data_IF_220103977595
#
_entry.id   IF_220103977595
#
_cell.length_a   1.000
_cell.length_b   1.000
_cell.length_c   1.000
_cell.angle_alpha   90.00
_cell.angle_beta   90.00
_cell.angle_gamma   90.00
#
_symmetry.space_group_name_H-M   'P 1'
#
loop_
_entity.id
_entity.type
_entity.pdbx_description
1 polymer ?
#
# COMPACT_ATOMS: atom_id res chain seq x y z
N UNK A 1 22.35 6.65 32.60
CA UNK A 1 20.82 5.98 32.92
C UNK A 1 20.40 7.01 31.63
N UNK A 2 20.02 6.69 30.77
CA UNK A 2 19.27 7.54 29.59
C UNK A 2 17.65 7.45 30.04
N UNK A 3 17.41 8.96 29.96
CA UNK A 3 15.75 9.25 30.41
C UNK A 3 14.89 8.94 29.47
N UNK A 4 13.77 8.39 29.78
CA UNK A 4 12.93 8.31 28.64
C UNK A 4 12.54 9.25 27.81
N UNK A 5 13.09 9.36 26.42
CA UNK A 5 13.06 10.78 25.95
C UNK A 5 14.09 10.76 25.00
N UNK A 6 15.49 10.50 25.65
CA UNK A 6 16.86 10.46 24.71
C UNK A 6 16.77 9.56 24.07
N UNK A 7 16.02 8.46 23.71
CA UNK A 7 16.11 7.55 22.22
C UNK A 7 15.57 8.07 21.11
N UNK A 8 14.38 9.29 20.81
CA UNK A 8 13.62 9.39 20.13
C UNK A 8 14.42 9.96 18.90
N UNK A 9 15.66 10.82 19.22
CA UNK A 9 16.03 11.24 18.21
C UNK A 9 17.18 10.90 17.14
N UNK A 10 18.01 9.84 17.43
CA UNK A 10 18.98 9.68 16.52
C UNK A 10 18.77 8.40 15.77
N UNK A 11 17.31 7.56 16.04
CA UNK A 11 17.38 6.17 15.22
C UNK A 11 16.39 5.60 14.18
N UNK A 12 15.29 7.06 14.37
CA UNK A 12 14.33 7.35 13.58
C UNK A 12 14.61 8.03 12.60
N UNK A 13 15.61 8.45 12.13
CA UNK A 13 16.00 9.24 11.01
C UNK A 13 16.38 8.47 9.81
N UNK A 14 15.86 6.95 9.50
CA UNK A 14 15.80 6.40 8.61
C UNK A 14 14.80 6.59 7.13
N UNK A 15 14.07 7.86 7.09
CA UNK A 15 13.49 7.94 6.40
C UNK A 15 13.36 9.34 5.65
N UNK A 16 13.89 10.17 5.12
CA UNK A 16 13.88 11.29 4.94
C UNK A 16 12.78 12.40 4.55
N UNK A 17 11.74 11.79 4.29
CA UNK A 17 10.35 12.54 4.25
C UNK A 17 9.93 13.03 5.64
N UNK A 18 10.50 12.15 6.62
CA UNK A 18 10.60 12.70 8.17
C UNK A 18 11.19 13.42 8.38
N UNK A 19 12.30 13.95 7.91
CA UNK A 19 13.61 14.69 8.50
C UNK A 19 12.79 15.95 8.91
N UNK A 20 12.20 16.61 9.25
CA UNK A 20 12.03 17.73 9.07
C UNK A 20 11.93 18.44 10.51
N UNK A 21 12.62 17.87 11.29
CA UNK A 21 13.00 18.25 12.52
C UNK A 21 13.77 17.99 13.42
N UNK A 22 15.15 17.36 12.26
CA UNK A 22 16.46 16.97 12.47
C UNK A 22 17.56 18.35 12.78
N UNK A 23 17.13 19.35 11.77
CA UNK A 23 17.77 20.88 12.31
C UNK A 23 17.73 21.21 13.28
N UNK A 24 16.03 20.65 14.04
CA UNK A 24 15.80 21.55 15.66
C UNK A 24 16.87 21.15 16.35
N UNK A 25 17.04 19.38 16.35
CA UNK A 25 17.51 18.67 16.99
C UNK A 25 19.03 19.14 17.36
N UNK A 26 19.44 19.09 16.34
CA UNK A 26 20.90 19.77 15.64
C UNK A 26 21.38 20.74 16.50
N UNK A 27 20.60 21.84 16.34
CA UNK A 27 20.76 23.22 17.06
C UNK A 27 20.38 23.27 18.81
N UNK A 28 19.42 21.66 19.26
CA UNK A 28 19.32 21.71 20.79
C UNK A 28 20.35 20.77 21.32
N UNK A 29 21.01 20.27 20.34
CA UNK A 29 21.66 19.27 21.17
C UNK A 29 23.19 19.11 20.28
N UNK A 30 24.22 20.52 20.96
CA UNK A 30 25.57 20.64 20.11
C UNK A 30 26.29 19.50 19.64
N UNK A 31 26.67 18.17 20.28
CA UNK A 31 26.98 17.05 20.23
C UNK A 31 26.00 16.19 19.59
N UNK A 32 25.14 15.77 19.21
CA UNK A 32 24.05 14.78 18.79
C UNK A 32 25.18 14.36 17.36
N UNK A 33 25.26 13.03 16.84
CA UNK A 33 25.77 12.07 16.42
C UNK A 33 24.47 11.53 15.51
N UNK A 34 24.19 11.93 14.01
CA UNK A 34 23.07 11.57 13.12
C UNK A 34 23.89 9.89 12.51
N UNK A 35 22.82 8.96 12.70
CA UNK A 35 23.42 7.80 12.66
C UNK A 35 22.16 7.50 11.29
N UNK A 36 22.97 7.03 10.08
CA UNK A 36 22.14 7.07 8.90
C UNK A 36 22.63 5.83 7.82
N UNK A 37 22.08 5.76 7.07
CA UNK A 37 23.05 5.19 5.70
C UNK A 37 23.81 5.88 4.86
N UNK A 38 24.81 5.40 3.94
CA UNK A 38 25.86 6.12 3.26
C UNK A 38 24.89 6.97 2.21
N UNK A 39 23.47 6.24 2.25
CA UNK A 39 22.67 6.77 0.53
C UNK A 39 22.28 8.02 1.30
N UNK A 40 21.44 7.93 2.35
CA UNK A 40 20.59 9.07 3.44
C UNK A 40 21.95 9.78 3.57
N UNK A 41 23.04 9.98 3.90
CA UNK A 41 24.06 10.87 4.30
C UNK A 41 24.32 11.53 2.87
N UNK A 42 24.03 10.69 1.58
CA UNK A 42 24.60 11.73 0.38
C UNK A 42 23.12 12.50 0.16
N UNK A 43 22.01 12.35 0.96
CA UNK A 43 21.16 13.38 0.55
C UNK A 43 20.69 13.98 1.40
N UNK A 44 21.46 14.24 2.75
CA UNK A 44 20.96 15.03 3.72
C UNK A 44 21.16 16.51 3.03
N UNK A 45 22.67 16.46 2.13
CA UNK A 45 21.86 18.31 1.81
C UNK A 45 20.60 18.95 0.75
N UNK A 46 20.22 17.69 0.30
CA UNK A 46 18.99 18.29 -0.68
C UNK A 46 17.77 18.44 0.26
N UNK A 47 17.70 18.12 1.20
CA UNK A 47 16.83 18.61 2.51
C UNK A 47 17.16 19.61 3.71
N UNK A 48 18.87 20.05 3.23
CA UNK A 48 19.08 21.31 4.17
C UNK A 48 19.34 20.96 5.48
N UNK A 49 20.19 19.93 5.67
CA UNK A 49 20.58 19.32 6.87
C UNK A 49 21.64 19.36 6.76
N UNK A 50 22.52 20.48 8.29
CA UNK A 50 23.86 20.23 8.10
C UNK A 50 24.08 19.93 9.66
N UNK A 51 24.70 18.48 9.56
CA UNK A 51 25.04 17.49 10.24
C UNK A 51 26.51 17.70 10.61
N UNK A 52 27.13 18.05 11.76
CA UNK A 52 28.69 17.86 11.79
C UNK A 52 29.54 16.82 11.97
N UNK A 53 28.39 15.90 12.64
CA UNK A 53 28.29 14.27 12.97
C UNK A 53 27.99 13.39 12.40
N UNK A 54 28.19 12.58 11.55
CA UNK A 54 27.42 12.15 10.88
C UNK A 54 28.18 10.32 10.68
N UNK A 55 27.54 9.64 10.88
CA UNK A 55 28.10 8.06 11.18
C UNK A 55 27.35 7.45 10.25
N UNK A 56 27.98 6.77 9.00
CA UNK A 56 27.53 6.12 8.12
C UNK A 56 26.95 4.48 8.41
N UNK A 57 26.67 3.72 8.29
CA UNK A 57 26.15 2.29 9.66
C UNK A 57 26.16 1.61 7.41
N UNK A 58 26.08 0.38 7.98
CA UNK A 58 25.82 -0.74 6.86
C UNK A 58 25.01 -1.61 7.63
N UNK A 59 24.28 -2.53 6.67
CA UNK A 59 23.60 -3.94 6.91
C UNK A 59 24.01 -4.32 7.74
N UNK A 60 23.62 -4.56 9.22
CA UNK A 60 24.10 -5.97 10.38
C UNK A 60 25.30 -4.93 11.14
N UNK A 61 25.61 -3.76 10.91
CA UNK A 61 26.33 -2.70 12.01
C UNK A 61 25.55 -2.65 13.37
N UNK A 62 26.39 -2.76 14.37
CA UNK A 62 25.43 -2.44 15.72
C UNK A 62 26.59 -1.27 16.15
N UNK A 63 24.95 -0.88 16.92
CA UNK A 63 25.94 0.32 17.92
C UNK A 63 25.53 -0.12 19.24
N UNK A 64 26.71 0.01 20.53
CA UNK A 64 26.65 -0.03 21.65
C UNK A 64 25.99 0.70 22.17
N UNK A 65 25.32 1.44 23.07
CA UNK A 65 24.46 2.27 23.95
C UNK A 65 24.33 2.02 25.46
N UNK A 66 25.54 1.50 25.95
CA UNK A 66 25.77 1.21 27.32
C UNK A 66 24.82 -0.36 27.46
N UNK A 67 23.77 -0.22 28.24
CA UNK A 67 23.12 -1.42 28.66
C UNK A 67 21.85 -1.36 26.93
N UNK A 68 22.09 -1.22 26.08
CA UNK A 68 21.50 -1.28 24.66
C UNK A 68 22.34 -1.31 23.68
N UNK A 69 21.82 -2.03 22.47
CA UNK A 69 22.80 -2.25 21.46
C UNK A 69 21.73 -1.98 20.39
N UNK A 70 22.09 -0.95 19.73
CA UNK A 70 21.26 -0.95 18.39
C UNK A 70 21.79 -1.94 17.21
N UNK A 71 21.02 -2.62 16.43
CA UNK A 71 21.20 -3.35 15.03
C UNK A 71 20.82 -2.81 13.80
N UNK A 72 21.27 -2.12 12.93
CA UNK A 72 21.04 -1.55 11.71
C UNK A 72 20.76 -2.64 10.26
N UNK A 73 19.05 -2.49 10.18
CA UNK A 73 18.73 -3.20 9.02
C UNK A 73 18.84 -2.71 7.64
N UNK A 74 19.34 -2.73 6.53
CA UNK A 74 18.83 -1.92 5.35
C UNK A 74 17.09 -2.24 5.11
N UNK A 75 16.67 -1.24 4.76
CA UNK A 75 15.32 -1.84 3.82
C UNK A 75 14.90 -0.68 2.49
N UNK A 76 16.37 -0.79 1.80
CA UNK A 76 16.06 0.15 0.19
C UNK A 76 14.57 0.29 -0.41
N UNK A 77 13.74 0.80 -0.74
CA UNK A 77 12.29 1.15 -1.27
C UNK A 77 11.63 0.61 -0.54
N UNK A 78 11.72 0.66 1.03
CA UNK A 78 10.38 0.66 1.90
C UNK A 78 10.38 1.99 2.10
N UNK A 79 9.65 3.42 2.04
CA UNK A 79 9.77 3.15 0.85
C UNK A 79 10.24 3.94 -0.40
N UNK A 80 11.34 4.17 0.60
CA UNK A 80 12.63 5.33 -0.10
C UNK A 80 13.77 4.83 -0.07
N UNK A 81 14.78 5.29 -1.23
CA UNK A 81 16.15 4.45 -0.74
C UNK A 81 17.01 4.08 -0.22
N UNK A 82 17.00 4.92 1.13
CA UNK A 82 17.76 5.03 1.97
C UNK A 82 17.12 4.55 3.16
N UNK A 83 16.27 3.87 3.16
CA UNK A 83 15.43 3.62 4.47
C UNK A 83 16.34 2.76 5.12
N UNK A 84 16.44 2.59 6.69
CA UNK A 84 17.01 1.63 7.33
C UNK A 84 15.88 1.64 8.41
N UNK A 85 15.90 0.42 8.85
CA UNK A 85 15.20 -0.58 10.44
C UNK A 85 16.22 -0.80 11.06
N UNK A 86 15.53 -0.48 12.50
CA UNK A 86 16.89 -0.57 13.68
C UNK A 86 16.40 -1.34 14.45
N UNK A 87 16.58 -2.28 15.32
CA UNK A 87 16.52 -3.27 16.32
C UNK A 87 17.00 -3.08 17.44
N UNK A 88 16.73 -3.17 18.64
CA UNK A 88 17.31 -2.92 19.68
C UNK A 88 16.63 -4.11 20.28
N UNK A 89 18.22 -4.52 20.77
CA UNK A 89 18.32 -6.10 21.12
C UNK A 89 17.55 -6.76 22.43
N UNK A 90 17.72 -5.65 23.16
CA UNK A 90 17.70 -6.24 24.79
C UNK A 90 16.07 -5.99 25.39
N UNK A 91 15.21 -4.90 24.17
CA UNK A 91 13.97 -5.03 24.71
C UNK A 91 13.27 -5.46 23.42
N UNK A 92 14.11 -6.11 22.87
CA UNK A 92 13.51 -6.81 21.09
C UNK A 92 12.38 -5.60 20.82
N UNK A 93 12.72 -4.92 20.22
CA UNK A 93 11.90 -3.35 19.79
C UNK A 93 12.79 -3.22 18.15
N UNK A 94 12.03 -2.98 17.57
CA UNK A 94 11.93 -2.67 16.14
C UNK A 94 11.21 -1.32 15.81
N UNK A 95 12.34 -0.82 15.38
CA UNK A 95 12.27 0.36 15.05
C UNK A 95 11.68 0.91 13.52
N UNK A 96 10.59 0.18 12.98
CA UNK A 96 10.58 0.28 11.32
C UNK A 96 10.52 1.44 9.97
N UNK A 97 10.44 2.75 10.64
CA UNK A 97 10.42 3.62 9.59
C UNK A 97 8.54 3.24 9.40
N UNK A 98 8.35 3.48 8.17
CA UNK A 98 7.36 3.51 7.71
C UNK A 98 6.37 2.35 7.58
N UNK A 99 7.77 1.13 7.53
CA UNK A 99 6.80 0.00 7.50
C UNK A 99 5.96 -0.75 8.62
N UNK A 100 5.19 -1.32 8.38
CA UNK A 100 3.90 -1.39 9.32
C UNK A 100 3.04 -0.59 9.52
N UNK A 101 3.14 0.39 9.38
CA UNK A 101 2.35 1.65 9.63
C UNK A 101 1.05 1.62 9.32
N UNK A 102 -0.02 2.60 9.67
CA UNK A 102 -1.21 2.59 8.94
C UNK A 102 -1.73 4.20 9.20
N UNK A 103 -2.74 4.76 7.86
CA UNK A 103 -3.08 5.87 7.67
C UNK A 103 -4.50 5.73 8.91
N UNK A 104 -4.85 7.28 9.26
CA UNK A 104 -5.71 7.45 10.36
C UNK A 104 -5.15 7.58 11.62
N UNK A 105 -5.94 8.45 12.12
CA UNK A 105 -5.24 9.21 13.50
C UNK A 105 -5.97 8.19 14.80
N UNK A 106 -4.66 8.30 15.87
CA UNK A 106 -4.78 6.80 16.89
C UNK A 106 -6.25 7.28 17.68
N UNK A 107 -6.56 7.96 17.71
CA UNK A 107 -7.90 8.10 18.28
C UNK A 107 -9.22 7.82 17.77
N UNK A 108 -9.18 6.95 16.85
CA UNK A 108 -10.46 6.60 16.18
C UNK A 108 -10.11 4.60 16.09
N UNK A 109 -11.31 4.53 16.67
CA UNK A 109 -11.49 3.19 17.00
C UNK A 109 -11.31 2.36 15.24
N UNK A 110 -10.98 1.73 14.76
CA UNK A 110 -10.96 1.26 13.24
C UNK A 110 -9.60 0.04 13.53
N UNK A 111 -10.32 -1.13 12.33
CA UNK A 111 -9.61 -1.94 12.74
C UNK A 111 -8.04 -1.24 11.57
N UNK A 112 -6.85 -1.95 12.01
CA UNK A 112 -5.85 -1.74 12.09
C UNK A 112 -5.53 -2.22 10.41
N UNK A 113 -6.01 -3.48 10.39
CA UNK A 113 -5.35 -4.30 8.46
C UNK A 113 -6.12 -3.42 7.52
N UNK A 114 -7.31 -2.74 7.74
CA UNK A 114 -8.06 -1.92 6.80
C UNK A 114 -7.39 -0.54 6.06
N UNK A 115 -6.63 0.25 7.02
CA UNK A 115 -5.96 1.49 7.04
C UNK A 115 -4.75 1.38 6.88
N UNK A 116 -4.19 -0.34 7.12
CA UNK A 116 -2.26 -0.63 6.68
C UNK A 116 -2.62 -0.69 5.66
N UNK A 117 -3.43 -1.93 5.23
CA UNK A 117 -3.62 -2.01 3.59
C UNK A 117 -3.58 -0.85 2.24
N UNK A 118 -4.80 -0.22 3.08
CA UNK A 118 -4.98 1.34 1.98
C UNK A 118 -3.17 2.14 2.11
N UNK A 119 -2.53 2.18 3.09
CA UNK A 119 -1.25 2.59 3.68
C UNK A 119 -0.08 1.98 2.15
N UNK A 120 -0.20 0.60 3.04
CA UNK A 120 0.73 -0.15 1.97
C UNK A 120 0.26 -0.20 0.72
N UNK A 121 -0.60 -0.13 -0.39
CA UNK A 121 -0.86 -0.48 -1.81
C UNK A 121 -0.49 1.19 -2.06
N UNK A 122 -1.10 1.92 -1.65
CA UNK A 122 -0.66 3.74 -1.95
C UNK A 122 0.64 3.63 -2.24
N UNK A 123 1.44 3.75 -0.80
CA UNK A 123 2.76 4.40 -0.83
C UNK A 123 3.87 3.20 -0.88
N UNK A 124 3.98 2.03 -0.30
CA UNK A 124 5.13 0.76 -0.49
C UNK A 124 4.37 -0.69 -1.84
N UNK A 125 3.46 -0.11 -2.40
CA UNK A 125 2.68 -1.31 -2.88
C UNK A 125 3.37 -2.07 -4.35
N UNK A 126 4.02 -1.08 -5.06
CA UNK A 126 5.24 -1.58 -6.18
C UNK A 126 6.16 -2.15 -5.60
N UNK A 127 7.20 -2.08 -4.64
CA UNK A 127 8.30 -2.60 -3.75
C UNK A 127 7.53 -3.87 -3.21
N UNK A 128 7.31 -4.63 -3.51
CA UNK A 128 6.88 -6.53 -2.93
C UNK A 128 8.51 -6.78 -2.87
N UNK A 129 9.24 -7.51 -3.98
CA UNK A 129 10.40 -7.42 -3.59
C UNK A 129 11.15 -6.94 -2.69
N UNK A 130 11.11 -5.84 -2.72
CA UNK A 130 11.91 -4.87 -1.25
C UNK A 130 11.47 -5.40 0.28
N UNK A 131 10.24 -5.68 0.37
CA UNK A 131 9.41 -6.23 1.84
C UNK A 131 9.52 -7.06 1.67
N UNK A 132 9.25 -8.00 0.79
CA UNK A 132 9.63 -9.68 1.25
C UNK A 132 11.08 -9.90 1.54
N UNK A 133 12.28 -9.04 1.19
CA UNK A 133 13.46 -9.14 1.88
C UNK A 133 13.67 -8.69 3.31
N UNK A 134 12.71 -7.62 3.31
CA UNK A 134 13.17 -6.93 4.81
C UNK A 134 12.13 -8.03 5.64
N UNK A 135 10.87 -8.74 5.35
CA UNK A 135 10.60 -9.69 5.90
C UNK A 135 12.02 -10.77 6.67
N UNK A 136 12.12 -11.48 5.54
CA UNK A 136 13.25 -12.38 5.79
C UNK A 136 14.12 -12.04 6.49
N UNK A 137 14.35 -10.63 6.74
CA UNK A 137 15.69 -10.14 7.91
C UNK A 137 14.89 -10.11 9.12
N UNK A 138 13.64 -9.44 9.02
CA UNK A 138 13.35 -9.42 10.46
C UNK A 138 12.61 -10.50 10.66
N UNK A 139 11.93 -11.74 10.08
CA UNK A 139 11.85 -13.34 10.76
C UNK A 139 13.02 -13.58 11.07
N UNK A 140 14.00 -13.45 10.96
CA UNK A 140 14.95 -13.94 12.05
C UNK A 140 15.59 -13.38 13.40
N UNK A 141 14.74 -12.50 14.14
CA UNK A 141 14.76 -11.51 15.21
C UNK A 141 13.80 -11.90 15.88
N UNK A 142 13.79 -11.87 17.38
CA UNK A 142 12.69 -11.89 18.10
C UNK A 142 12.05 -10.82 18.62
N UNK A 143 10.96 -10.75 17.47
CA UNK A 143 10.17 -9.02 18.06
C UNK A 143 9.38 -9.06 18.80
N UNK A 144 9.17 -8.27 19.75
CA UNK A 144 8.28 -8.36 21.14
C UNK A 144 7.48 -6.64 20.38
N UNK A 145 8.21 -5.84 20.12
CA UNK A 145 7.27 -4.39 19.94
C UNK A 145 7.92 -3.93 18.21
N UNK A 146 6.65 -3.26 17.99
CA UNK A 146 7.30 -2.58 16.70
C UNK A 146 6.79 -1.32 16.66
N UNK A 147 7.28 -0.36 16.45
CA UNK A 147 7.40 0.89 16.51
C UNK A 147 7.37 1.68 15.56
N UNK A 148 6.22 2.20 14.31
CA UNK A 148 6.41 2.80 12.78
C UNK A 148 6.10 3.99 13.43
N UNK A 149 6.36 4.98 12.08
CA UNK A 149 6.78 6.11 12.32
C UNK A 149 4.91 6.44 11.86
N UNK A 150 3.92 5.54 11.49
CA UNK A 150 2.91 5.98 11.78
C UNK A 150 1.75 4.88 11.95
N UNK A 151 0.64 5.32 12.53
CA UNK A 151 -0.01 4.09 13.16
C UNK A 151 0.21 4.09 14.80
N UNK A 152 -0.04 3.00 15.40
CA UNK A 152 0.01 2.37 16.78
C UNK A 152 1.61 1.92 17.14
N UNK A 153 1.91 1.89 18.42
CA UNK A 153 2.48 0.76 18.73
C UNK A 153 2.23 -0.65 18.31
N UNK A 154 2.89 -1.87 17.96
CA UNK A 154 2.21 -2.97 17.84
C UNK A 154 3.08 -3.81 18.62
N UNK A 155 2.41 -4.97 19.18
CA UNK A 155 2.55 -6.28 19.81
C UNK A 155 2.15 -7.35 19.76
N UNK A 156 1.16 -7.69 20.27
CA UNK A 156 0.00 -9.04 20.59
C UNK A 156 -0.40 -8.90 18.80
N UNK A 157 -0.15 -8.23 18.02
CA UNK A 157 -1.21 -8.05 16.34
C UNK A 157 0.60 -8.53 15.49
N UNK A 158 1.57 -8.37 16.73
CA UNK A 158 2.82 -8.64 15.20
C UNK A 158 2.71 -10.05 14.25
N UNK A 159 1.81 -11.01 14.71
CA UNK A 159 1.83 -12.54 13.95
C UNK A 159 1.01 -12.16 12.70
N UNK A 160 -0.07 -11.65 12.66
CA UNK A 160 -1.06 -10.93 12.08
C UNK A 160 -0.69 -10.11 11.21
N UNK A 161 0.19 -9.00 11.89
CA UNK A 161 0.52 -7.92 10.80
C UNK A 161 1.81 -8.67 9.77
N UNK A 162 2.19 -9.09 10.10
CA UNK A 162 3.75 -9.98 9.31
C UNK A 162 2.74 -11.13 8.30
N UNK A 163 2.15 -11.79 8.88
CA UNK A 163 1.30 -12.19 8.00
C UNK A 163 0.62 -11.62 6.29
N UNK A 164 0.02 -10.70 6.90
CA UNK A 164 -0.92 -9.51 5.84
C UNK A 164 -0.03 -8.72 5.10
N UNK A 165 1.50 -8.48 5.48
CA UNK A 165 2.50 -8.23 4.79
C UNK A 165 3.10 -8.89 3.92
N UNK A 166 3.22 -9.99 4.07
CA UNK A 166 3.75 -11.44 3.35
C UNK A 166 2.82 -11.48 2.43
N UNK A 167 1.49 -12.04 2.26
CA UNK A 167 0.30 -11.69 1.21
C UNK A 167 0.47 -10.17 0.53
N UNK A 168 0.53 -9.00 0.89
CA UNK A 168 0.44 -8.20 -0.06
C UNK A 168 2.12 -8.18 -0.51
N UNK A 169 3.50 -8.41 -0.25
CA UNK A 169 4.18 -8.33 -0.66
C UNK A 169 4.65 -9.53 -2.00
N UNK A 170 3.76 -10.38 -2.12
CA UNK A 170 3.79 -11.35 -2.82
C UNK A 170 2.66 -10.94 -3.80
N UNK A 171 2.04 -10.24 -3.85
CA UNK A 171 0.69 -9.50 -4.91
C UNK A 171 -0.49 -10.91 -4.40
N UNK A 172 -0.18 -11.75 -3.71
CA UNK A 172 -1.19 -12.60 -3.55
C UNK A 172 -2.66 -12.02 -2.97
N UNK A 173 -3.98 -12.42 -3.31
CA UNK A 173 -5.32 -12.19 -2.81
C UNK A 173 -5.44 -12.20 -1.29
N UNK A 174 -5.61 -10.90 -0.49
CA UNK A 174 -5.99 -11.43 1.08
C UNK A 174 -7.21 -12.17 1.03
N UNK A 175 -8.56 -11.76 0.33
CA UNK A 175 -9.59 -12.39 0.16
C UNK A 175 -10.35 -12.84 -0.66
N UNK A 176 -10.64 -14.35 -0.23
CA UNK A 176 -11.69 -14.79 -2.14
C UNK A 176 -13.13 -14.25 -2.30
N UNK A 177 -13.20 -13.24 -3.21
CA UNK A 177 -14.43 -12.25 -3.46
C UNK A 177 -14.24 -11.51 -4.90
N UNK A 178 -15.14 -10.80 -4.90
CA UNK A 178 -15.35 -10.20 -5.90
C UNK A 178 -15.30 -8.31 -5.43
N UNK A 179 -14.26 -7.67 -5.66
CA UNK A 179 -14.47 -6.13 -6.05
C UNK A 179 -15.04 -5.57 -7.18
N UNK A 180 -16.11 -4.95 -7.22
CA UNK A 180 -16.93 -4.07 -8.42
C UNK A 180 -16.41 -3.07 -8.32
N UNK A 181 -15.62 -2.60 -9.01
CA UNK A 181 -14.97 -1.14 -9.36
C UNK A 181 -15.99 -0.27 -10.34
N UNK A 182 -16.91 0.20 -10.61
CA UNK A 182 -17.60 0.96 -11.34
C UNK A 182 -17.50 2.53 -11.56
N UNK A 183 -17.81 3.51 -12.80
CA UNK A 183 -17.81 4.20 -13.10
C UNK A 183 -19.49 4.89 -13.80
N UNK A 184 -20.39 5.90 -13.35
CA UNK A 184 -21.10 6.23 -13.60
C UNK A 184 -21.53 7.62 -14.24
N UNK A 185 -21.84 8.14 -15.44
CA UNK A 185 -21.74 9.30 -15.35
C UNK A 185 -24.01 9.38 -15.03
N UNK A 186 -24.30 8.78 -15.84
CA UNK A 186 -26.13 9.15 -15.72
C UNK A 186 -26.80 7.68 -14.74
N UNK A 187 -26.04 7.15 -14.29
CA UNK A 187 -26.96 6.22 -13.85
C UNK A 187 -26.91 4.96 -13.40
N UNK A 188 -27.14 4.34 -14.99
CA UNK A 188 -27.45 3.13 -15.49
C UNK A 188 -26.21 2.10 -15.38
N UNK A 189 -25.01 2.81 -15.72
CA UNK A 189 -23.97 1.43 -14.98
C UNK A 189 -24.12 0.86 -13.43
N UNK A 190 -24.46 2.36 -12.74
CA UNK A 190 -24.29 2.18 -11.16
C UNK A 190 -25.43 1.24 -10.96
N UNK A 191 -26.75 1.50 -11.56
CA UNK A 191 -27.52 0.08 -11.61
C UNK A 191 -26.95 -1.11 -11.75
N UNK A 192 -26.69 -1.41 -13.15
CA UNK A 192 -25.92 -2.72 -13.48
C UNK A 192 -25.01 -3.34 -12.33
N UNK A 193 -24.77 -2.06 -12.12
CA UNK A 193 -23.14 -2.73 -11.10
C UNK A 193 -23.95 -2.80 -9.62
N UNK A 194 -25.25 -2.57 -8.93
CA UNK A 194 -26.17 -2.94 -8.00
C UNK A 194 -26.29 -4.26 -8.21
N UNK A 195 -27.18 -4.61 -9.94
CA UNK A 195 -27.49 -5.55 -9.55
C UNK A 195 -26.58 -7.04 -10.23
N UNK A 196 -25.65 -6.62 -10.37
CA UNK A 196 -24.54 -7.41 -10.63
C UNK A 196 -24.04 -8.00 -9.35
N UNK A 197 -23.78 -7.04 -8.09
CA UNK A 197 -23.73 -7.36 -6.86
C UNK A 197 -24.58 -8.11 -6.04
N UNK A 198 -25.58 -7.97 -6.42
CA UNK A 198 -27.06 -9.09 -5.57
C UNK A 198 -26.75 -10.44 -6.10
N UNK A 199 -26.62 -10.50 -7.66
CA UNK A 199 -26.48 -11.87 -8.16
C UNK A 199 -25.16 -12.59 -7.84
N UNK A 200 -23.91 -12.27 -7.66
CA UNK A 200 -23.20 -12.36 -7.35
C UNK A 200 -23.09 -12.82 -5.43
N UNK A 201 -24.04 -12.18 -5.07
CA UNK A 201 -23.97 -12.29 -3.43
C UNK A 201 -25.43 -14.00 -3.19
N UNK A 202 -26.22 -13.38 -4.16
CA UNK A 202 -27.32 -15.07 -4.05
C UNK A 202 -26.46 -15.86 -4.46
N UNK A 203 -25.41 -15.85 -4.95
CA UNK A 203 -24.53 -17.44 -5.62
C UNK A 203 -23.20 -17.16 -4.46
N UNK A 204 -23.27 -16.77 -3.72
CA UNK A 204 -22.53 -17.04 -2.36
C UNK A 204 -21.14 -16.67 -2.23
N UNK A 205 -20.84 -15.02 -3.07
CA UNK A 205 -19.31 -14.66 -3.47
C UNK A 205 -19.47 -13.47 -2.15
N UNK A 206 -18.38 -13.22 -1.46
CA UNK A 206 -17.76 -11.97 -0.97
C UNK A 206 -18.22 -10.92 -1.96
N UNK A 207 -18.41 -9.81 -2.02
CA UNK A 207 -18.64 -8.74 -2.71
C UNK A 207 -18.42 -7.35 -2.28
N UNK A 208 -17.50 -6.60 -2.62
CA UNK A 208 -17.40 -5.43 -1.97
C UNK A 208 -17.66 -4.45 -3.50
N UNK A 209 -18.47 -3.10 -3.18
CA UNK A 209 -18.42 -2.70 -4.44
C UNK A 209 -18.29 -0.88 -4.46
N UNK A 210 -17.71 -0.36 -5.60
CA UNK A 210 -17.24 1.20 -5.00
C UNK A 210 -17.89 1.81 -6.69
N UNK A 211 -18.29 3.16 -6.00
CA UNK A 211 -18.24 4.30 -7.41
C UNK A 211 -17.07 4.99 -7.54
N UNK A 212 -15.95 4.54 -8.62
CA UNK A 212 -14.99 5.58 -8.91
C UNK A 212 -15.15 6.83 -8.59
N UNK A 213 -16.33 7.48 -9.26
CA UNK A 213 -16.42 8.35 -9.24
C UNK A 213 -16.57 9.99 -8.24
N UNK A 214 -17.42 8.88 -6.99
CA UNK A 214 -17.31 9.69 -5.88
C UNK A 214 -16.50 9.16 -4.41
N UNK A 215 -16.17 7.75 -4.51
CA UNK A 215 -15.35 6.90 -3.56
C UNK A 215 -13.95 7.90 -3.16
N UNK A 216 -13.04 7.42 -2.81
CA UNK A 216 -11.60 7.64 -2.18
C UNK A 216 -11.17 6.30 -3.09
N UNK A 217 -10.16 7.20 -3.93
CA UNK A 217 -9.48 6.21 -4.70
C UNK A 217 -8.36 5.22 -4.15
N UNK A 218 -7.82 5.72 -3.27
CA UNK A 218 -6.97 4.79 -2.57
C UNK A 218 -7.97 3.81 -1.78
N UNK A 219 -9.12 3.80 -1.07
CA UNK A 219 -9.58 2.82 -1.12
C UNK A 219 -10.20 1.93 -2.37
N UNK A 220 -10.08 2.44 -3.27
CA UNK A 220 -10.33 1.67 -4.61
C UNK A 220 -9.38 0.35 -4.85
N UNK A 221 -8.57 1.26 -4.96
CA UNK A 221 -7.12 0.36 -4.98
C UNK A 221 -6.75 -0.57 -4.22
N UNK A 222 -6.81 -0.21 -2.91
CA UNK A 222 -6.90 -1.33 -1.46
C UNK A 222 -7.81 -2.40 -1.58
N UNK A 223 -8.84 -2.16 -1.97
CA UNK A 223 -10.17 -2.96 -2.75
C UNK A 223 -9.75 -3.71 -3.90
N UNK A 224 -8.81 -3.52 -4.97
CA UNK A 224 -8.38 -3.96 -6.26
C UNK A 224 -7.35 -5.52 -5.65
N UNK A 225 -6.55 -4.66 -4.80
CA UNK A 225 -5.49 -5.56 -4.29
C UNK A 225 -6.02 -6.98 -3.17
N UNK A 226 -7.01 -6.16 -2.25
CA UNK A 226 -7.60 -7.24 -1.35
C UNK A 226 -8.45 -8.57 -1.77
N UNK A 227 -9.31 -8.33 -2.73
CA UNK A 227 -9.62 -9.44 -3.66
C UNK A 227 -9.48 -10.42 -5.10
N UNK A 228 -9.55 -11.25 -4.72
CA UNK A 228 -8.83 -12.29 -6.00
C UNK A 228 -9.60 -11.96 -7.35
N UNK A 229 -11.06 -11.50 -7.45
CA UNK A 229 -11.48 -10.76 -8.89
C UNK A 229 -12.26 -9.53 -8.57
N UNK A 230 -11.63 -9.08 -9.71
CA UNK A 230 -11.95 -7.55 -10.29
C UNK A 230 -12.72 -7.44 -10.74
N UNK A 231 -14.35 -6.88 -11.18
CA UNK A 231 -15.33 -6.40 -11.74
C UNK A 231 -14.83 -4.88 -12.19
N UNK A 232 -14.36 -4.32 -13.50
CA UNK A 232 -14.61 -3.18 -13.95
C UNK A 232 -15.90 -3.16 -14.83
N UNK A 233 -16.82 -2.01 -14.64
CA UNK A 233 -17.68 -1.46 -15.17
C UNK A 233 -17.58 -0.30 -15.34
N UNK A 234 -17.68 0.01 -16.85
CA UNK A 234 -17.62 1.32 -17.44
C UNK A 234 -18.05 1.94 -18.25
N UNK A 235 -19.21 2.96 -18.34
CA UNK A 235 -19.24 3.82 -19.89
C UNK A 235 -18.30 4.15 -21.08
N UNK A 236 -18.84 3.71 -22.08
CA UNK A 236 -18.25 4.50 -23.00
C UNK A 236 -17.87 6.04 -23.50
N UNK A 237 -16.95 6.28 -23.31
CA UNK A 237 -16.39 7.91 -23.54
C UNK A 237 -15.10 8.48 -24.04
N UNK A 238 -15.74 9.15 -24.92
CA UNK A 238 -14.62 9.73 -25.98
C UNK A 238 -13.80 8.77 -26.77
N UNK A 239 -14.61 7.76 -26.97
CA UNK A 239 -13.81 6.98 -27.61
C UNK A 239 -12.96 5.82 -27.53
N UNK A 240 -12.96 5.93 -25.81
CA UNK A 240 -12.39 5.34 -24.58
C UNK A 240 -13.17 5.02 -23.84
N UNK A 241 -12.84 4.25 -22.34
CA UNK A 241 -13.23 4.57 -21.01
C UNK A 241 -13.21 5.79 -20.49
N UNK A 242 -14.81 5.56 -19.54
CA UNK A 242 -14.84 7.37 -19.00
C UNK A 242 -13.91 7.08 -17.84
N UNK A 243 -13.03 8.36 -17.64
CA UNK A 243 -11.77 8.79 -16.73
C UNK A 243 -11.66 8.34 -15.79
N UNK A 244 -12.64 8.23 -14.35
CA UNK A 244 -12.60 7.79 -13.47
C UNK A 244 -11.59 6.05 -13.48
N UNK A 245 -12.47 5.38 -14.48
CA UNK A 245 -11.72 3.92 -14.49
C UNK A 245 -10.74 4.12 -15.35
N UNK A 246 -10.83 4.94 -15.99
CA UNK A 246 -8.84 4.85 -16.87
C UNK A 246 -8.16 5.32 -15.64
N UNK A 247 -8.35 6.37 -15.03
CA UNK A 247 -7.36 7.09 -13.53
C UNK A 247 -6.97 5.73 -12.58
N UNK A 248 -8.25 4.63 -12.02
CA UNK A 248 -8.16 3.77 -11.67
C UNK A 248 -7.20 2.45 -12.32
N UNK A 249 -7.22 2.53 -13.23
CA UNK A 249 -6.61 1.20 -13.74
C UNK A 249 -5.13 1.50 -14.28
N UNK A 250 -5.13 2.84 -14.61
CA UNK A 250 -3.63 3.61 -14.28
C UNK A 250 -2.83 3.17 -13.27
N UNK A 251 -3.50 3.66 -11.86
CA UNK A 251 -3.25 3.45 -10.87
C UNK A 251 -2.70 2.09 -10.09
N UNK A 252 -3.55 1.33 -10.36
CA UNK A 252 -2.85 -0.45 -10.57
C UNK A 252 -1.71 -0.78 -10.93
N UNK A 253 -1.96 -0.37 -12.77
CA UNK A 253 -0.88 -0.61 -13.41
C UNK A 253 0.76 0.24 -12.63
N UNK A 254 0.48 1.16 -12.07
CA UNK A 254 2.06 1.53 -11.85
C UNK A 254 2.24 0.69 -10.20
N UNK A 255 1.57 0.60 -9.60
CA UNK A 255 1.59 -0.31 -8.51
C UNK A 255 1.51 -1.43 -9.02
N UNK A 256 2.12 -2.22 -10.04
CA UNK A 256 2.40 -3.63 -10.53
C UNK A 256 0.99 -4.43 -9.61
N UNK A 257 -0.17 -3.86 -10.15
CA UNK A 257 -1.13 -4.95 -9.84
C UNK A 257 -1.12 -6.12 -10.50
N UNK A 258 -1.55 -7.35 -10.04
CA UNK A 258 -0.90 -8.81 -10.97
C UNK A 258 -1.62 -9.89 -10.19
N UNK A 259 -1.73 -10.90 -10.78
CA UNK A 259 -1.76 -12.21 -9.74
C UNK A 259 -3.30 -12.21 -9.64
N UNK A 260 -4.86 -11.69 -10.34
CA UNK A 260 -6.14 -11.78 -10.35
C UNK A 260 -6.58 -12.44 -11.51
N UNK A 261 -7.92 -11.89 -11.02
CA UNK A 261 -9.10 -12.38 -12.27
C UNK A 261 -9.70 -11.16 -12.42
N UNK A 262 -9.82 -10.88 -13.68
CA UNK A 262 -10.48 -9.75 -13.90
C UNK A 262 -11.56 -9.66 -14.97
N UNK A 263 -12.59 -9.59 -14.64
CA UNK A 263 -13.92 -9.19 -15.81
C UNK A 263 -14.47 -8.05 -16.15
N UNK A 264 -14.99 -7.81 -17.37
CA UNK A 264 -14.82 -6.42 -17.73
C UNK A 264 -15.93 -6.18 -18.54
N UNK A 265 -16.92 -5.30 -17.73
CA UNK A 265 -18.46 -4.63 -18.90
C UNK A 265 -18.56 -3.38 -18.77
N UNK A 266 -18.93 -3.32 -20.25
CA UNK A 266 -19.12 -1.69 -20.67
C UNK A 266 -20.53 -1.16 -20.92
N UNK A 267 -20.91 -0.03 -21.10
CA UNK A 267 -21.93 0.82 -21.07
C UNK A 267 -22.10 1.88 -22.22
N UNK A 268 -23.04 1.17 -23.63
CA UNK A 268 -22.47 2.30 -24.46
C UNK A 268 -24.29 2.35 -25.43
N UNK A 269 -24.31 3.71 -25.69
CA UNK A 269 -25.86 3.48 -26.67
C UNK A 269 -25.59 3.21 -27.64
N UNK A 270 -24.20 3.82 -28.42
CA UNK A 270 -23.75 3.79 -29.58
C UNK A 270 -22.24 3.55 -29.45
N UNK A 271 -21.49 2.91 -30.65
CA UNK A 271 -20.01 2.36 -30.67
C UNK A 271 -18.81 2.12 -29.34
N UNK A 272 -19.35 1.35 -28.88
CA UNK A 272 -18.62 0.81 -27.89
C UNK A 272 -17.13 0.64 -27.97
N UNK A 273 -16.57 1.04 -26.82
CA UNK A 273 -15.15 1.22 -26.63
C UNK A 273 -14.80 0.88 -25.25
N UNK A 274 -15.37 1.10 -24.44
CA UNK A 274 -14.97 0.79 -22.67
C UNK A 274 -14.42 -0.14 -22.88
N UNK A 275 -14.51 -1.31 -22.86
CA UNK A 275 -14.07 -3.12 -22.55
C UNK A 275 -12.73 -2.80 -23.74
N UNK A 276 -12.70 -2.39 -24.71
CA UNK A 276 -11.37 -2.66 -25.68
C UNK A 276 -10.01 -1.75 -25.02
N UNK A 277 -10.94 -0.62 -24.73
CA UNK A 277 -9.44 0.55 -23.94
C UNK A 277 -9.32 -0.36 -22.18
N UNK A 278 -9.90 -0.79 -21.10
CA UNK A 278 -9.69 -1.30 -20.41
C UNK A 278 -9.22 -2.88 -20.59
N UNK A 279 -9.18 -3.68 -21.70
CA UNK A 279 -8.70 -4.71 -21.72
C UNK A 279 -7.18 -4.41 -22.14
N UNK A 280 -7.01 -3.53 -22.99
CA UNK A 280 -5.75 -3.12 -23.66
C UNK A 280 -4.45 -2.56 -22.83
N UNK A 281 -5.15 -2.54 -21.41
CA UNK A 281 -4.40 -2.12 -20.20
C UNK A 281 -3.93 -3.05 -19.51
N UNK A 282 -4.85 -3.84 -19.20
CA UNK A 282 -4.86 -5.12 -18.33
C UNK A 282 -4.01 -6.12 -19.08
N UNK A 283 -3.89 -6.53 -20.35
CA UNK A 283 -3.12 -7.40 -20.59
C UNK A 283 -1.72 -6.98 -21.28
N UNK A 284 -1.17 -5.58 -20.71
CA UNK A 284 -0.19 -5.08 -20.36
C UNK A 284 0.68 -5.62 -19.24
N UNK A 285 -0.54 -6.24 -17.77
CA UNK A 285 -0.13 -6.61 -16.61
C UNK A 285 0.41 -7.85 -15.98
N UNK A 286 0.99 -8.12 -15.36
CA UNK A 286 1.55 -9.74 -15.59
C UNK A 286 0.91 -10.49 -14.59
N UNK A 287 0.41 -11.70 -14.92
CA UNK A 287 -0.60 -12.69 -14.46
C UNK A 287 -2.17 -12.22 -14.10
N UNK A 288 -2.36 -11.96 -15.00
CA UNK A 288 -3.53 -11.09 -15.73
C UNK A 288 -4.53 -12.45 -15.86
N UNK A 289 -5.92 -13.07 -15.37
CA UNK A 289 -6.71 -13.81 -15.92
C UNK A 289 -7.55 -13.02 -16.39
N UNK A 290 -8.21 -12.70 -17.48
CA UNK A 290 -8.79 -11.85 -18.37
C UNK A 290 -10.12 -12.67 -18.09
N UNK A 291 -10.78 -12.30 -18.04
CA UNK A 291 -12.35 -13.76 -18.30
C UNK A 291 -13.00 -13.10 -19.54
N UNK A 292 -13.02 -14.40 -20.45
CA UNK A 292 -13.20 -13.53 -22.01
C UNK A 292 -14.70 -12.95 -22.36
N UNK A 293 -15.33 -13.58 -21.43
CA UNK A 293 -16.95 -13.18 -21.38
C UNK A 293 -17.16 -11.60 -20.99
N UNK A 294 -17.45 -10.96 -22.01
CA UNK A 294 -17.67 -9.59 -21.86
C UNK A 294 -18.86 -9.12 -22.09
N UNK A 295 -19.89 -8.27 -21.42
CA UNK A 295 -21.00 -7.84 -21.89
C UNK A 295 -20.75 -6.33 -22.11
N UNK A 296 -22.04 -5.84 -22.82
CA UNK A 296 -21.76 -4.84 -23.44
C UNK A 296 -23.72 -4.16 -23.28
N UNK A 297 -24.15 -3.54 -22.02
CA UNK A 297 -24.92 -2.78 -21.92
C UNK A 297 -25.20 -1.66 -23.21
N UNK A 298 -26.51 -1.68 -23.31
CA UNK A 298 -26.91 -0.80 -24.00
C UNK A 298 -27.96 0.18 -23.71
N UNK A 299 -27.35 1.08 -22.40
CA UNK A 299 -27.85 2.40 -21.81
C UNK A 299 -28.21 1.47 -20.73
N UNK A 300 -29.75 1.32 -20.86
CA UNK A 300 -30.29 1.06 -19.55
C UNK A 300 -30.24 -0.38 -19.41
N UNK A 301 -30.07 -1.47 -18.48
CA UNK A 301 -29.59 -2.61 -18.07
C UNK A 301 -31.35 -3.14 -18.59
N UNK A 302 -31.42 -4.42 -19.03
CA UNK A 302 -32.62 -5.66 -19.56
C UNK A 302 -32.09 -6.85 -19.30
N UNK A 303 -33.26 -7.55 -19.35
CA UNK A 303 -33.43 -8.66 -18.68
C UNK A 303 -32.59 -9.61 -19.80
N UNK A 304 -32.00 -9.36 -20.86
CA UNK A 304 -31.17 -10.18 -21.69
C UNK A 304 -29.33 -10.06 -20.84
N UNK A 305 -29.35 -8.68 -21.01
CA UNK A 305 -28.03 -8.42 -20.55
C UNK A 305 -27.90 -9.16 -18.92
N UNK A 306 -28.92 -9.63 -18.29
CA UNK A 306 -28.84 -10.09 -16.95
C UNK A 306 -28.37 -12.00 -16.97
N UNK A 307 -29.44 -12.39 -18.00
CA UNK A 307 -28.76 -13.39 -19.01
C UNK A 307 -27.04 -13.74 -19.19
N UNK A 308 -26.69 -12.85 -19.58
CA UNK A 308 -25.08 -12.60 -20.27
C UNK A 308 -24.11 -12.81 -19.69
#
# INVERSE_FOLDING_TARGET
>A
EMRPGDWSSDVCSSDLDHSGNINTLLKMYEHLTLVCTAKAKAMLEQFDIEAENVMAVKEGDELPLGSHTLKFILAPMVHWPEVMITYEESEKALFSADAFGKFGALDVDEDWSYEARRYYFNIVGKYGLPVSNVLKKAGKLDIKTIYPLHGPILSDEIPEVLRLYTIWSSYEPEDEGVFIAYASMHGNTAEAARKMKEILEEKGAKVAISDLSRSDMAKNVENAFRYSTLLCMAPSYDGTVFTPMADFIHRLKTKLYQNRKVALVENASWAPSAVKAMKSEFETMKNIDLIDNTVTIKTTLKENDIDA
#
